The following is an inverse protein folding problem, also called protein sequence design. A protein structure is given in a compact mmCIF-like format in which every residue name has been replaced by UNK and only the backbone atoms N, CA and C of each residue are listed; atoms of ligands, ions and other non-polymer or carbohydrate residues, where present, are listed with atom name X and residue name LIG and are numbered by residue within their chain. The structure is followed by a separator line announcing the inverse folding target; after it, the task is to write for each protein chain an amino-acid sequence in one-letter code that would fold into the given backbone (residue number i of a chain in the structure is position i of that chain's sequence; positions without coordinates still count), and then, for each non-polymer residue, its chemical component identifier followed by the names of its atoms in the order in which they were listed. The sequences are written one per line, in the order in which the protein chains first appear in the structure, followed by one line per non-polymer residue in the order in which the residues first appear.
data_IF_337821711481
#
_entry.id   IF_337821711481
#
_cell.length_a   1.000
_cell.length_b   1.000
_cell.length_c   1.000
_cell.angle_alpha   90.00
_cell.angle_beta   90.00
_cell.angle_gamma   90.00
#
_symmetry.space_group_name_H-M   'P 1'
#
loop_
_entity.id
_entity.type
_entity.pdbx_description
1 polymer ?
#
# COMPACT_ATOMS: atom_id res chain seq x y z
N UNK A 1 2.32 6.63 -5.27
CA UNK A 1 3.14 7.41 -4.54
C UNK A 1 4.89 6.57 -4.49
N UNK A 2 6.07 7.57 -4.04
CA UNK A 2 7.02 6.47 -4.01
C UNK A 2 7.63 6.61 -2.71
N UNK A 3 8.67 5.71 -2.23
CA UNK A 3 8.91 5.48 -0.82
C UNK A 3 10.42 6.09 -1.06
N UNK A 4 11.34 5.74 -0.04
CA UNK A 4 12.68 6.76 -0.33
C UNK A 4 14.06 5.38 -0.83
N UNK A 5 13.20 4.30 -0.86
CA UNK A 5 14.08 3.18 -1.70
C UNK A 5 13.82 3.38 -3.09
N UNK A 6 12.93 3.87 -3.41
CA UNK A 6 12.38 4.29 -4.75
C UNK A 6 11.48 3.18 -5.33
N UNK A 7 10.48 2.22 -4.20
CA UNK A 7 9.49 1.33 -4.37
C UNK A 7 8.01 2.71 -4.90
N UNK A 8 7.75 1.98 -5.76
CA UNK A 8 6.37 2.77 -6.20
C UNK A 8 4.94 2.06 -5.78
N UNK A 9 4.68 2.90 -4.92
CA UNK A 9 3.28 2.32 -4.13
C UNK A 9 2.32 3.02 -5.00
N UNK A 10 1.13 1.98 -5.01
CA UNK A 10 0.13 2.16 -5.97
C UNK A 10 -1.27 1.65 -5.32
N UNK A 11 -1.81 3.02 -4.66
CA UNK A 11 -3.41 2.58 -4.51
C UNK A 11 -4.35 2.48 -5.13
N UNK A 12 -5.61 1.62 -5.03
CA UNK A 12 -6.05 0.96 -6.07
C UNK A 12 -7.79 0.64 -5.35
N UNK A 13 -8.69 0.50 -5.71
CA UNK A 13 -9.99 0.15 -5.24
C UNK A 13 -10.05 -1.25 -4.88
N UNK A 14 -8.77 -2.07 -5.61
CA UNK A 14 -8.98 -3.37 -5.15
C UNK A 14 -7.85 -3.92 -4.47
N UNK A 15 -6.93 -3.04 -3.75
CA UNK A 15 -5.56 -3.45 -2.63
C UNK A 15 -4.81 -2.31 -3.28
N UNK A 16 -3.88 -2.99 -2.59
CA UNK A 16 -2.39 -2.06 -2.69
C UNK A 16 -1.60 -3.15 -3.59
N UNK A 17 -0.65 -1.94 -4.00
CA UNK A 17 0.40 -2.87 -5.22
C UNK A 17 1.61 -2.13 -5.00
N UNK A 18 2.93 -2.26 -4.48
CA UNK A 18 4.22 -2.16 -4.20
C UNK A 18 5.01 -2.61 -5.39
N UNK A 19 5.35 -2.02 -6.29
CA UNK A 19 6.60 -1.83 -7.09
C UNK A 19 7.57 -1.44 -7.00
N UNK A 20 8.52 -2.37 -6.83
CA UNK A 20 10.21 -3.07 -6.43
C UNK A 20 11.00 -3.47 -7.66
N UNK A 21 11.26 -2.34 -9.03
CA UNK A 21 11.79 -2.90 -9.99
C UNK A 21 10.98 -3.75 -10.49
N UNK A 22 11.17 -5.32 -11.53
CA UNK A 22 10.01 -5.87 -12.09
C UNK A 22 9.46 -6.94 -11.39
N UNK A 23 9.70 -6.35 -10.13
CA UNK A 23 8.94 -7.43 -8.83
C UNK A 23 7.42 -6.24 -8.49
N UNK A 24 6.55 -7.03 -8.15
CA UNK A 24 5.23 -6.37 -7.96
C UNK A 24 4.64 -7.62 -6.74
N UNK A 25 3.97 -6.42 -5.14
CA UNK A 25 3.64 -6.90 -4.85
C UNK A 25 2.57 -6.48 -4.30
N UNK A 26 1.15 -7.10 -4.04
CA UNK A 26 0.29 -7.02 -3.84
C UNK A 26 -0.37 -7.87 -2.65
N UNK A 27 -1.28 -6.40 -1.73
CA UNK A 27 -1.50 -6.55 -0.44
C UNK A 27 -2.97 -6.39 -0.73
N UNK A 28 -3.62 -6.79 -0.10
CA UNK A 28 -5.13 -7.31 0.24
C UNK A 28 -6.20 -7.46 1.53
N UNK A 29 -7.23 -7.00 1.55
CA UNK A 29 -7.86 -7.23 2.94
C UNK A 29 -8.13 -9.09 2.60
N UNK A 30 -7.90 -9.35 4.16
CA UNK A 30 -8.84 -11.05 4.44
C UNK A 30 -9.03 -10.83 5.61
N UNK A 31 -10.35 -11.21 5.86
CA UNK A 31 -11.18 -11.09 7.18
C UNK A 31 -10.60 -11.94 8.45
N UNK A 32 -9.99 -13.03 7.47
CA UNK A 32 -8.80 -13.60 8.52
C UNK A 32 -7.93 -13.28 9.30
N UNK A 33 -6.90 -12.80 8.54
CA UNK A 33 -5.58 -12.41 9.22
C UNK A 33 -5.73 -10.65 9.36
N UNK A 34 -5.68 -10.54 10.73
CA UNK A 34 -6.10 -9.65 11.16
C UNK A 34 -4.53 -8.69 11.04
N UNK A 35 -3.48 -8.64 10.37
CA UNK A 35 -2.68 -7.91 9.74
C UNK A 35 -2.07 -7.87 8.60
N UNK A 36 -3.56 -8.65 7.38
CA UNK A 36 -3.57 -7.61 6.48
C UNK A 36 -4.22 -6.82 6.19
N UNK A 37 -4.72 -6.47 4.91
CA UNK A 37 -5.55 -4.14 4.92
C UNK A 37 -6.67 -4.26 5.43
N UNK A 38 -7.24 -3.39 6.23
CA UNK A 38 -8.31 -3.35 6.87
C UNK A 38 -9.63 -3.15 5.52
N UNK A 39 -8.99 -3.02 4.44
CA UNK A 39 -10.20 -2.90 3.56
C UNK A 39 -9.26 -2.82 1.56
N UNK A 40 -9.87 -3.16 0.99
CA UNK A 40 -9.30 -3.01 -0.44
C UNK A 40 -9.31 -1.74 -0.91
N UNK A 41 -9.99 -1.28 -0.54
CA UNK A 41 -10.56 0.48 -1.23
C UNK A 41 -9.58 1.47 -0.14
N UNK A 42 -8.63 1.93 -1.53
CA UNK A 42 -7.62 2.74 -0.90
C UNK A 42 -7.75 3.96 -1.20
N UNK A 43 -7.86 4.96 -0.55
CA UNK A 43 -8.58 6.09 -0.71
C UNK A 43 -7.40 7.06 -0.15
N UNK A 44 -6.02 7.16 0.11
CA UNK A 44 -4.91 7.92 0.08
C UNK A 44 -3.47 7.16 0.92
N UNK A 45 -2.53 7.65 0.01
CA UNK A 45 -1.39 7.26 0.06
C UNK A 45 -0.54 8.85 0.48
N UNK A 46 0.32 8.63 1.96
CA UNK A 46 1.72 9.34 2.40
C UNK A 46 2.00 9.03 2.77
N UNK A 47 3.73 10.16 2.41
CA UNK A 47 5.11 9.85 2.90
C UNK A 47 5.23 10.49 3.92
N UNK A 48 5.51 10.31 5.11
CA UNK A 48 5.76 11.44 5.95
C UNK A 48 6.97 11.52 5.99
N UNK A 49 7.29 12.91 6.51
CA UNK A 49 9.23 13.29 6.45
C UNK A 49 10.15 12.10 7.36
N UNK A 50 9.88 11.17 7.51
CA UNK A 50 10.90 10.32 8.28
C UNK A 50 10.69 9.12 7.37
N UNK A 51 9.47 9.58 6.14
CA UNK A 51 10.01 8.46 4.98
C UNK A 51 8.94 7.31 5.44
N UNK A 52 8.60 7.12 6.47
CA UNK A 52 6.95 6.27 6.19
C UNK A 52 6.30 6.24 5.07
N UNK A 53 5.82 4.80 5.09
CA UNK A 53 4.58 5.51 4.21
C UNK A 53 3.34 4.87 4.70
N UNK A 54 2.10 5.86 5.06
CA UNK A 54 0.68 5.41 5.24
C UNK A 54 -0.30 5.13 3.91
N UNK A 55 -0.86 4.48 4.68
CA UNK A 55 -1.99 4.16 3.79
C UNK A 55 -3.35 4.45 4.41
N UNK A 56 -4.44 4.81 3.79
CA UNK A 56 -5.87 5.18 4.19
C UNK A 56 -6.86 4.53 3.61
N UNK A 57 -7.55 3.48 4.19
CA UNK A 57 -8.87 2.70 3.83
C UNK A 57 -9.78 3.49 3.84
N UNK A 58 -10.82 2.50 2.97
CA UNK A 58 -12.29 2.83 3.64
C UNK A 58 -12.57 2.00 4.65
#
# INVERSE_FOLDING_TARGET
AEDPQGRLWIGTHAGLNIKAGDTLLSFHHDPNDPVSLPSDHLLALHRDRRGNMWVGTR
#
